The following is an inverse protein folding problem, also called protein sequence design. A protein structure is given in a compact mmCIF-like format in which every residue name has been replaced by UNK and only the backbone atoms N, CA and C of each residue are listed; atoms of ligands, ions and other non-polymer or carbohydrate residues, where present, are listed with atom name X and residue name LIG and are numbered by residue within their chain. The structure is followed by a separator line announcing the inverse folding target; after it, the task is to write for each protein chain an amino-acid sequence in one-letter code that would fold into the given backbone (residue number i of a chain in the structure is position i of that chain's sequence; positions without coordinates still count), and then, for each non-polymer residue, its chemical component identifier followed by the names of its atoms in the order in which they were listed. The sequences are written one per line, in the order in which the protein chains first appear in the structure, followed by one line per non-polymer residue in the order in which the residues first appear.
data_IF_719640095595
#
_entry.id   IF_719640095595
#
_cell.length_a   1.000
_cell.length_b   1.000
_cell.length_c   1.000
_cell.angle_alpha   90.00
_cell.angle_beta   90.00
_cell.angle_gamma   90.00
#
_symmetry.space_group_name_H-M   'P 1'
#
loop_
_entity.id
_entity.type
_entity.pdbx_description
1 polymer ?
#
# COMPACT_ATOMS: atom_id res chain seq x y z
N UNK A 1 27.82 -0.38 5.57
CA UNK A 1 27.31 0.37 6.40
C UNK A 1 25.75 0.26 6.33
N UNK A 2 25.48 1.22 5.13
CA UNK A 2 23.84 1.94 5.31
C UNK A 2 23.10 0.35 5.24
N UNK A 3 23.00 -0.48 4.25
CA UNK A 3 21.91 -1.69 4.36
C UNK A 3 22.42 -2.36 5.69
N UNK A 4 23.04 -2.61 6.27
CA UNK A 4 23.05 -3.23 7.85
C UNK A 4 22.21 -2.17 8.82
N UNK A 5 22.16 -0.76 8.57
CA UNK A 5 21.39 -0.12 9.52
C UNK A 5 19.37 0.05 9.17
N UNK A 6 20.10 0.29 7.34
CA UNK A 6 18.53 -0.45 6.79
C UNK A 6 17.72 -2.26 7.24
N UNK A 7 18.78 -3.01 8.12
CA UNK A 7 18.08 -4.05 7.86
C UNK A 7 17.73 -4.36 10.11
N UNK A 8 18.64 -3.79 9.96
CA UNK A 8 18.72 -3.68 12.10
C UNK A 8 17.39 -2.97 12.44
N UNK A 9 17.03 -1.66 11.71
CA UNK A 9 15.86 -0.81 12.16
C UNK A 9 14.59 -1.55 12.81
N UNK A 10 14.36 -2.71 11.40
CA UNK A 10 12.79 -3.14 11.23
C UNK A 10 12.83 -4.28 12.14
N UNK A 11 14.14 -4.74 13.10
CA UNK A 11 14.02 -5.80 14.21
C UNK A 11 13.90 -5.36 15.54
N UNK A 12 14.35 -4.08 15.60
CA UNK A 12 14.33 -2.73 16.35
C UNK A 12 12.95 -3.04 17.10
N UNK A 13 12.16 -2.32 15.48
CA UNK A 13 10.34 -2.11 15.61
C UNK A 13 10.00 -3.12 15.93
N UNK A 14 10.08 -4.27 15.58
CA UNK A 14 8.97 -5.49 15.73
C UNK A 14 9.32 -6.29 17.41
N UNK A 15 10.46 -5.88 17.66
CA UNK A 15 11.13 -6.57 18.84
C UNK A 15 10.13 -5.40 20.31
N UNK A 16 9.59 -4.10 19.81
CA UNK A 16 9.59 -2.96 20.41
C UNK A 16 7.86 -3.07 20.45
N UNK A 17 7.07 -2.91 19.36
CA UNK A 17 5.68 -2.94 18.76
C UNK A 17 5.06 -3.97 19.14
N UNK A 18 5.79 -5.55 19.68
CA UNK A 18 4.92 -6.59 19.81
C UNK A 18 5.41 -6.90 21.28
N UNK A 19 5.20 -6.61 22.10
CA UNK A 19 5.60 -7.18 23.72
C UNK A 19 5.23 -8.70 23.34
N UNK A 20 5.50 -9.82 23.87
CA UNK A 20 4.75 -10.57 24.15
C UNK A 20 4.29 -11.24 23.45
N UNK A 21 3.15 -12.66 23.78
CA UNK A 21 2.42 -13.46 22.87
C UNK A 21 1.25 -12.59 21.96
N UNK A 22 0.77 -11.71 20.78
CA UNK A 22 -0.24 -11.53 21.18
C UNK A 22 -0.13 -11.31 19.75
N UNK A 23 -1.78 -11.58 19.00
CA UNK A 23 -2.23 -11.37 17.48
C UNK A 23 -1.84 -10.10 17.03
N UNK A 24 -1.25 -9.53 15.87
CA UNK A 24 -1.19 -8.16 15.08
C UNK A 24 -2.88 -8.08 14.60
N UNK A 25 -3.84 -7.46 15.10
CA UNK A 25 -4.98 -6.86 14.61
C UNK A 25 -5.17 -5.51 13.80
N UNK A 26 -5.39 -5.81 12.63
CA UNK A 26 -5.66 -4.27 11.82
C UNK A 26 -6.91 -4.23 11.40
N UNK A 27 -7.77 -2.97 11.06
CA UNK A 27 -9.28 -2.79 11.12
C UNK A 27 -9.53 -3.90 9.30
N UNK A 28 -8.33 -3.65 8.76
CA UNK A 28 -8.65 -4.57 7.39
C UNK A 28 -7.84 -5.78 7.19
N UNK A 29 -8.13 -6.35 8.64
CA UNK A 29 -7.91 -8.04 8.91
C UNK A 29 -7.24 -8.33 8.14
N UNK A 30 -5.97 -7.79 7.31
CA UNK A 30 -4.17 -8.54 6.80
C UNK A 30 -4.09 -9.32 7.32
N UNK A 31 -3.64 -9.27 8.97
CA UNK A 31 -3.40 -10.87 9.90
C UNK A 31 -4.44 -11.84 10.70
N UNK A 32 -5.16 -12.28 8.98
CA UNK A 32 -6.01 -13.04 9.99
C UNK A 32 -5.71 -14.18 10.45
N UNK A 33 -6.82 -15.06 10.81
CA UNK A 33 -5.76 -16.61 11.35
C UNK A 33 -5.77 -17.91 10.09
N UNK A 34 -6.72 -17.56 8.91
CA UNK A 34 -6.23 -19.12 7.98
C UNK A 34 -6.30 -18.25 6.64
N UNK A 35 -5.40 -17.99 6.43
CA UNK A 35 -4.85 -17.41 4.91
C UNK A 35 -5.35 -18.38 4.09
N UNK A 36 -5.06 -19.79 3.70
CA UNK A 36 -5.36 -20.55 2.93
C UNK A 36 -6.32 -20.51 2.57
N UNK A 37 -7.74 -20.42 3.50
CA UNK A 37 -9.07 -20.52 3.69
C UNK A 37 -9.42 -18.60 2.19
N UNK A 38 -8.62 -17.81 2.70
CA UNK A 38 -9.00 -16.48 2.05
C UNK A 38 -8.06 -17.09 0.64
N UNK A 39 -7.03 -17.22 0.58
CA UNK A 39 -6.13 -17.63 -0.97
C UNK A 39 -7.59 -18.39 -1.62
N UNK A 40 -8.25 -19.80 -1.03
CA UNK A 40 -8.34 -20.61 -1.66
C UNK A 40 -9.61 -19.80 -2.12
N UNK A 41 -10.76 -18.91 -1.73
CA UNK A 41 -12.15 -18.12 -2.06
C UNK A 41 -11.64 -16.88 -2.84
N UNK A 42 -10.11 -16.49 -2.50
CA UNK A 42 -9.69 -15.66 -3.85
C UNK A 42 -9.70 -16.16 -5.35
N UNK A 43 -10.11 -17.45 -5.49
CA UNK A 43 -9.74 -17.56 -7.05
C UNK A 43 -10.85 -17.96 -7.82
N UNK A 44 -11.80 -17.94 -6.80
CA UNK A 44 -13.53 -17.39 -7.34
C UNK A 44 -14.23 -16.55 -7.09
N UNK A 45 -14.97 -16.13 -8.10
CA UNK A 45 -15.53 -14.84 -7.94
C UNK A 45 -17.13 -14.84 -7.07
N UNK A 46 -17.51 -15.74 -6.83
CA UNK A 46 -18.95 -16.48 -6.04
C UNK A 46 -17.44 -16.69 -4.47
N UNK A 47 -18.20 -16.85 -3.44
CA UNK A 47 -18.08 -17.23 -2.13
C UNK A 47 -19.28 -17.44 -1.21
N UNK A 48 -20.08 -19.09 -0.96
CA UNK A 48 -21.28 -19.17 -0.33
C UNK A 48 -20.80 -18.25 1.20
N UNK A 49 -19.78 -18.21 1.91
CA UNK A 49 -19.81 -17.75 3.19
C UNK A 49 -20.02 -16.43 2.95
N UNK A 50 -19.63 -15.54 2.25
CA UNK A 50 -19.67 -13.85 2.30
C UNK A 50 -21.20 -13.51 1.52
N UNK A 51 -21.19 -13.93 0.24
CA UNK A 51 -21.82 -13.60 -0.59
C UNK A 51 -23.03 -14.17 -0.51
N UNK A 52 -24.38 -13.33 -0.20
CA UNK A 52 -25.91 -13.66 -0.31
C UNK A 52 -26.10 -13.40 -1.99
N UNK A 53 -24.95 -14.29 -2.97
CA UNK A 53 -25.52 -14.05 -3.97
C UNK A 53 -25.55 -13.28 -5.18
N UNK A 54 -24.48 -12.34 -4.11
CA UNK A 54 -23.70 -11.10 -5.04
C UNK A 54 -22.04 -11.12 -5.38
N UNK A 55 -21.81 -11.49 -6.40
CA UNK A 55 -20.57 -11.53 -6.61
C UNK A 55 -19.10 -10.92 -5.83
N UNK A 56 -18.28 -11.63 -5.56
CA UNK A 56 -16.96 -10.26 -4.62
C UNK A 56 -15.40 -11.03 -5.08
N UNK A 57 -15.40 -10.82 -6.26
CA UNK A 57 -13.96 -10.70 -7.25
C UNK A 57 -12.63 -10.30 -5.92
N UNK A 58 -11.80 -11.01 -5.42
CA UNK A 58 -10.80 -10.50 -4.28
C UNK A 58 -9.51 -11.23 -5.07
N UNK A 59 -9.33 -11.62 -6.31
CA UNK A 59 -8.17 -12.33 -6.85
C UNK A 59 -7.11 -11.91 -6.90
N UNK A 60 -7.09 -10.14 -6.44
CA UNK A 60 -5.83 -9.28 -6.77
C UNK A 60 -4.77 -9.68 -5.24
N UNK A 61 -5.65 -10.18 -4.26
CA UNK A 61 -5.35 -10.70 -3.30
C UNK A 61 -4.65 -12.16 -3.02
N UNK A 62 -4.97 -12.80 -4.23
CA UNK A 62 -5.04 -14.15 -3.90
C UNK A 62 -3.21 -14.52 -3.70
N UNK A 63 -2.12 -13.74 -4.31
CA UNK A 63 -0.61 -13.89 -4.05
C UNK A 63 0.15 -13.52 -2.54
N UNK A 64 -0.78 -12.58 -1.88
CA UNK A 64 -0.72 -12.05 -0.61
C UNK A 64 -1.40 -13.00 0.22
N UNK A 65 -2.23 -13.54 0.33
CA UNK A 65 -2.57 -15.01 1.11
C UNK A 65 -1.67 -15.42 0.90
N UNK A 66 -1.20 -16.16 -0.20
CA UNK A 66 -0.62 -17.44 -0.38
C UNK A 66 0.54 -17.23 0.24
N UNK A 67 1.55 -15.81 0.69
CA UNK A 67 2.66 -15.28 0.87
C UNK A 67 2.61 -15.22 2.32
N UNK A 68 1.63 -15.02 3.03
CA UNK A 68 1.05 -15.27 4.48
C UNK A 68 0.99 -16.45 5.06
N UNK A 69 0.01 -17.07 3.88
CA UNK A 69 -0.35 -18.56 4.41
C UNK A 69 1.66 -19.54 4.40
N UNK A 70 2.38 -18.88 3.74
CA UNK A 70 3.52 -19.76 3.40
C UNK A 70 4.51 -19.26 5.02
N UNK A 71 4.61 -18.23 5.38
CA UNK A 71 5.37 -17.34 6.44
C UNK A 71 4.21 -18.23 7.72
N UNK A 72 3.15 -18.25 7.54
CA UNK A 72 2.42 -18.72 8.89
C UNK A 72 2.85 -20.20 9.07
N UNK A 73 2.41 -20.98 8.04
CA UNK A 73 3.07 -22.77 8.06
C UNK A 73 4.38 -22.66 8.61
N UNK A 74 5.39 -21.69 8.32
CA UNK A 74 6.86 -21.73 8.19
C UNK A 74 7.15 -21.53 10.07
N UNK A 75 6.54 -20.60 10.21
CA UNK A 75 7.09 -19.84 12.04
C UNK A 75 5.68 -20.00 12.74
N UNK A 76 5.09 -20.55 12.41
CA UNK A 76 3.35 -20.68 13.18
C UNK A 76 2.83 -19.18 13.00
N UNK A 77 1.65 -19.44 13.76
CA UNK A 77 0.89 -18.04 13.46
C UNK A 77 1.53 -16.55 13.93
N UNK A 78 1.98 -16.86 15.60
CA UNK A 78 2.35 -15.27 15.97
C UNK A 78 3.40 -14.80 15.45
N UNK A 79 4.41 -15.70 15.45
CA UNK A 79 6.18 -15.57 14.96
C UNK A 79 5.63 -15.25 13.34
N UNK A 80 5.08 -15.75 12.70
CA UNK A 80 4.62 -15.77 11.02
C UNK A 80 4.35 -14.53 10.69
N UNK A 81 3.37 -13.96 11.54
CA UNK A 81 2.32 -12.52 11.94
C UNK A 81 3.99 -11.24 11.51
N UNK A 82 4.68 -11.65 13.08
CA UNK A 82 5.81 -10.88 13.19
C UNK A 82 6.85 -10.48 11.95
N UNK A 83 7.33 -12.07 11.75
CA UNK A 83 7.91 -12.02 10.47
C UNK A 83 7.25 -11.71 9.43
N UNK A 84 6.01 -11.18 8.95
CA UNK A 84 5.65 -11.00 7.63
C UNK A 84 5.47 -8.98 8.05
N UNK A 85 5.32 -8.97 9.50
CA UNK A 85 5.46 -7.58 9.69
C UNK A 85 6.64 -6.77 9.48
N UNK A 86 7.58 -7.41 9.62
CA UNK A 86 9.08 -7.52 9.68
C UNK A 86 9.29 -7.08 7.89
N UNK A 87 8.76 -7.76 7.49
CA UNK A 87 9.18 -8.04 5.77
C UNK A 87 8.73 -6.82 5.24
N UNK A 88 7.40 -6.15 5.63
CA UNK A 88 7.12 -5.08 4.82
C UNK A 88 7.45 -3.91 5.73
N UNK A 89 7.95 -3.19 7.04
CA UNK A 89 9.15 -2.77 7.14
C UNK A 89 10.04 -2.45 6.79
N UNK A 90 11.26 -3.58 6.24
CA UNK A 90 11.93 -3.73 6.08
C UNK A 90 12.04 -3.27 4.21
N UNK A 91 10.85 -3.82 3.80
CA UNK A 91 10.75 -3.72 2.16
C UNK A 91 10.47 -2.03 1.48
N UNK A 92 9.59 -1.67 2.83
CA UNK A 92 9.39 -0.10 2.33
C UNK A 92 10.59 0.80 3.13
N UNK A 93 11.44 0.59 4.22
CA UNK A 93 12.45 1.22 4.18
C UNK A 93 13.49 1.43 2.96
N UNK A 94 13.68 -0.23 2.29
CA UNK A 94 14.79 -0.61 1.17
C UNK A 94 13.82 -0.05 -0.30
N UNK A 95 12.55 -0.07 -0.46
CA UNK A 95 11.97 0.82 -1.34
C UNK A 95 12.67 2.24 -1.70
N UNK A 96 12.42 2.84 -0.94
CA UNK A 96 12.73 4.37 -0.50
C UNK A 96 14.36 4.73 -0.57
N UNK A 97 14.91 3.90 0.47
CA UNK A 97 16.19 4.13 0.21
C UNK A 97 16.71 3.72 -1.43
N UNK A 98 16.17 2.90 -2.44
CA UNK A 98 16.60 2.15 -3.06
C UNK A 98 16.33 3.38 -4.33
N UNK A 99 15.16 4.19 -4.40
CA UNK A 99 15.05 5.33 -4.89
C UNK A 99 15.70 6.43 -4.44
N UNK A 100 15.85 6.75 -3.48
CA UNK A 100 16.90 7.78 -3.50
C UNK A 100 18.41 8.11 -3.50
N UNK A 101 18.66 6.38 -3.37
CA UNK A 101 20.07 6.25 -3.98
C UNK A 101 20.50 5.97 -5.31
N UNK A 102 19.11 5.50 -6.41
CA UNK A 102 19.33 5.89 -8.09
C UNK A 102 19.42 6.99 -8.29
N UNK A 103 18.80 8.31 -7.04
CA UNK A 103 18.09 9.23 -7.95
C UNK A 103 19.21 10.41 -7.55
N UNK A 104 19.55 10.21 -6.19
CA UNK A 104 20.66 11.03 -5.41
C UNK A 104 21.72 11.34 -6.51
N UNK A 105 22.60 10.50 -6.60
CA UNK A 105 23.88 10.26 -7.58
C UNK A 105 24.60 10.54 -6.55
N UNK A 106 25.31 11.32 -5.85
CA UNK A 106 25.96 11.73 -4.87
C UNK A 106 26.36 10.40 -3.61
N UNK A 107 27.43 10.10 -3.66
CA UNK A 107 28.12 8.70 -2.60
C UNK A 107 29.04 9.66 -1.28
N UNK A 108 28.52 10.66 -0.74
CA UNK A 108 29.19 11.04 0.42
C UNK A 108 28.39 10.67 1.29
N UNK A 109 29.12 11.07 2.69
CA UNK A 109 28.50 10.02 4.33
C UNK A 109 27.48 10.99 4.50
N UNK A 110 27.25 12.38 4.22
CA UNK A 110 26.23 13.30 4.31
C UNK A 110 24.71 12.50 3.94
N UNK A 111 24.92 12.43 2.33
CA UNK A 111 24.12 12.12 1.50
C UNK A 111 23.61 10.87 1.69
N UNK A 112 24.40 9.94 2.16
CA UNK A 112 24.50 8.62 2.93
C UNK A 112 23.76 8.35 4.16
N UNK A 113 23.83 9.40 5.11
CA UNK A 113 22.62 9.62 6.20
C UNK A 113 21.41 9.92 5.89
N UNK A 114 21.50 11.19 4.80
CA UNK A 114 20.27 11.75 4.48
C UNK A 114 19.63 10.37 4.17
N UNK A 115 20.26 10.05 2.92
CA UNK A 115 18.68 9.11 2.62
C UNK A 115 18.31 7.88 3.46
N UNK A 116 19.14 7.57 4.16
CA UNK A 116 19.02 6.44 5.77
C UNK A 116 17.89 7.39 6.16
N UNK A 117 17.66 8.72 7.08
CA UNK A 117 16.95 9.43 7.58
C UNK A 117 15.60 9.48 6.65
N UNK A 118 15.55 9.78 5.61
CA UNK A 118 14.78 10.13 4.70
C UNK A 118 13.89 8.76 4.33
N UNK A 119 14.46 7.68 4.10
CA UNK A 119 13.70 6.25 4.33
C UNK A 119 13.27 5.76 5.68
N UNK A 120 13.78 6.02 6.64
CA UNK A 120 13.02 6.24 7.77
C UNK A 120 11.75 7.21 8.15
N UNK A 121 11.97 8.47 7.92
CA UNK A 121 10.53 9.15 7.80
C UNK A 121 9.72 9.05 6.75
N UNK A 122 9.86 8.27 5.29
CA UNK A 122 8.84 7.30 4.44
C UNK A 122 8.35 6.49 5.69
N UNK A 123 8.97 5.45 6.04
CA UNK A 123 8.07 4.52 6.37
C UNK A 123 7.52 4.83 8.09
N UNK A 124 8.49 5.49 8.62
CA UNK A 124 7.62 6.24 9.85
C UNK A 124 7.46 7.60 10.28
N UNK A 125 6.85 8.58 9.03
CA UNK A 125 6.03 9.63 9.25
C UNK A 125 4.56 9.17 10.07
N UNK A 126 4.57 10.41 10.48
CA UNK A 126 3.17 10.19 11.24
C UNK A 126 1.33 10.11 10.77
N UNK A 127 1.59 10.12 9.10
CA UNK A 127 0.47 9.74 7.95
C UNK A 127 0.85 7.82 8.34
N UNK A 128 2.21 7.37 8.01
CA UNK A 128 2.11 6.18 7.82
C UNK A 128 1.68 5.52 8.63
N UNK A 129 2.32 5.69 10.23
CA UNK A 129 2.00 5.18 11.54
C UNK A 129 0.74 5.21 11.69
N UNK A 130 -0.04 6.17 11.78
CA UNK A 130 -1.42 6.06 12.02
C UNK A 130 -2.34 5.69 10.76
N UNK A 131 -2.10 5.73 9.64
CA UNK A 131 -3.02 5.27 8.57
C UNK A 131 -2.70 3.92 8.12
N UNK A 132 -1.56 3.32 7.91
CA UNK A 132 -0.86 2.44 7.64
C UNK A 132 -0.85 1.21 8.18
N UNK A 133 -0.14 1.39 9.25
CA UNK A 133 0.50 0.49 10.59
C UNK A 133 -0.73 0.07 11.09
N UNK A 134 -1.36 0.45 11.23
CA UNK A 134 -2.66 0.35 12.54
C UNK A 134 -3.71 -0.05 12.01
N UNK A 135 -3.93 0.46 11.04
CA UNK A 135 -5.83 0.55 10.24
C UNK A 135 -5.86 -0.18 8.94
N UNK A 136 -4.80 0.30 7.77
CA UNK A 136 -5.08 -0.35 6.91
C UNK A 136 -4.00 -0.78 6.11
N UNK A 137 -3.46 -1.89 7.15
CA UNK A 137 -2.04 -2.46 6.65
C UNK A 137 -2.07 -3.21 5.32
N UNK A 138 -3.15 -3.38 4.80
CA UNK A 138 -3.11 -4.08 3.31
C UNK A 138 -2.80 -2.52 2.30
N UNK A 139 -2.61 -1.75 2.95
CA UNK A 139 -2.38 -0.20 2.07
C UNK A 139 -0.48 -0.33 1.96
N UNK A 140 0.03 -0.94 2.89
CA UNK A 140 1.24 -0.75 2.72
C UNK A 140 1.99 -0.83 1.54
N UNK A 141 1.46 -2.36 1.01
CA UNK A 141 1.88 -2.99 -0.15
C UNK A 141 1.70 -1.90 -1.23
N UNK A 142 1.19 -0.94 -1.54
CA UNK A 142 1.02 -0.07 -2.21
C UNK A 142 2.10 0.88 -1.86
N UNK A 143 2.27 1.53 -0.66
CA UNK A 143 3.37 2.39 -0.15
C UNK A 143 4.67 1.50 -0.25
N UNK A 144 4.90 0.58 -0.56
CA UNK A 144 5.84 -0.18 -0.78
C UNK A 144 6.62 0.23 -1.79
N UNK A 145 5.31 -0.19 -2.93
CA UNK A 145 5.68 -0.59 -4.59
C UNK A 145 5.63 0.61 -5.46
N UNK A 146 5.56 1.65 -4.77
CA UNK A 146 4.96 3.34 -5.48
C UNK A 146 6.18 3.72 -5.79
N UNK A 147 7.78 3.55 -4.80
CA UNK A 147 8.86 4.32 -4.60
C UNK A 147 9.69 3.41 -6.14
N UNK A 148 9.17 2.09 -6.14
CA UNK A 148 9.81 1.08 -7.21
C UNK A 148 9.14 1.32 -8.75
N UNK A 149 7.93 1.44 -8.44
CA UNK A 149 7.03 1.86 -9.59
C UNK A 149 7.48 3.03 -10.22
N UNK A 150 7.84 4.39 -9.35
CA UNK A 150 8.35 5.61 -10.16
C UNK A 150 9.78 5.34 -10.61
N UNK A 151 10.21 4.76 -9.89
CA UNK A 151 12.41 4.36 -10.16
C UNK A 151 12.07 3.26 -11.75
N UNK A 152 11.20 2.56 -11.92
CA UNK A 152 10.78 1.47 -13.07
C UNK A 152 10.23 2.44 -14.18
N UNK A 153 9.34 3.46 -13.49
CA UNK A 153 9.15 4.70 -14.96
C UNK A 153 10.20 5.51 -15.24
N UNK A 154 10.75 6.50 -14.21
CA UNK A 154 11.81 7.13 -14.46
C UNK A 154 12.97 6.48 -15.68
N UNK A 155 13.27 5.47 -14.90
CA UNK A 155 14.22 4.62 -16.24
C UNK A 155 13.85 4.75 -17.64
N UNK A 156 12.70 4.27 -17.60
CA UNK A 156 12.08 3.98 -18.82
C UNK A 156 11.59 5.38 -19.44
N UNK A 157 11.55 6.38 -19.24
CA UNK A 157 11.05 7.41 -19.56
C UNK A 157 12.21 8.18 -19.92
N UNK A 158 13.38 8.06 -19.20
CA UNK A 158 15.31 9.05 -19.41
C UNK A 158 16.06 8.39 -20.19
N UNK A 159 15.70 6.78 -20.31
CA UNK A 159 16.82 5.90 -20.67
C UNK A 159 16.97 5.97 -22.58
N UNK A 160 18.18 6.29 -23.00
CA UNK A 160 18.12 5.95 -24.43
C UNK A 160 18.26 4.72 -24.75
N UNK A 161 18.43 3.85 -24.18
CA UNK A 161 19.07 2.51 -24.28
C UNK A 161 17.71 1.55 -22.99
N UNK A 162 16.75 1.18 -23.57
CA UNK A 162 15.90 0.42 -22.92
C UNK A 162 15.90 -0.67 -23.04
N UNK A 163 15.80 -1.83 -22.13
CA UNK A 163 16.09 -3.26 -21.99
C UNK A 163 14.90 -3.62 -22.20
N UNK A 164 14.30 -5.43 -22.88
CA UNK A 164 12.94 -5.82 -22.18
C UNK A 164 12.63 -6.12 -20.73
N UNK A 165 13.68 -6.49 -19.72
CA UNK A 165 13.74 -6.05 -18.56
C UNK A 165 12.98 -4.87 -18.46
N UNK A 166 13.05 -3.45 -18.27
CA UNK A 166 12.31 -2.54 -17.93
C UNK A 166 11.08 -2.46 -18.12
N UNK A 167 10.65 -3.15 -19.69
CA UNK A 167 9.14 -3.04 -19.89
C UNK A 167 8.55 -4.11 -19.11
N UNK A 168 8.95 -4.78 -18.54
CA UNK A 168 8.02 -6.57 -17.84
C UNK A 168 8.31 -5.70 -16.52
N UNK A 169 9.40 -4.54 -16.20
CA UNK A 169 9.19 -4.48 -14.00
C UNK A 169 7.90 -4.14 -13.78
N UNK A 170 7.24 -3.19 -14.63
CA UNK A 170 6.52 -2.23 -14.03
C UNK A 170 5.62 -3.70 -14.01
N UNK A 171 4.97 -4.44 -15.39
CA UNK A 171 3.66 -5.41 -14.85
C UNK A 171 3.84 -6.02 -13.87
N UNK A 172 5.10 -6.52 -13.89
CA UNK A 172 5.44 -8.01 -12.36
C UNK A 172 5.17 -7.07 -11.47
N UNK A 173 5.58 -5.97 -10.58
CA UNK A 173 5.32 -5.17 -9.70
C UNK A 173 4.62 -4.88 -9.96
N UNK A 174 3.32 -4.34 -10.67
CA UNK A 174 1.68 -4.51 -10.14
C UNK A 174 0.97 -5.47 -9.88
N UNK A 175 1.79 -6.81 -10.69
CA UNK A 175 1.03 -8.21 -10.26
C UNK A 175 1.49 -8.22 -8.75
N UNK A 176 2.73 -8.16 -8.18
CA UNK A 176 3.17 -8.61 -6.72
C UNK A 176 2.12 -7.75 -5.69
N UNK A 177 2.10 -6.40 -6.02
CA UNK A 177 1.44 -5.59 -5.70
C UNK A 177 -0.04 -5.08 -5.52
N UNK A 178 -1.08 -6.09 -6.39
CA UNK A 178 -2.06 -6.29 -6.92
C UNK A 178 -3.17 -6.42 -5.51
N UNK A 179 -3.00 -6.45 -4.55
CA UNK A 179 -3.61 -6.59 -3.13
C UNK A 179 -4.04 -5.13 -2.90
N UNK A 180 -2.80 -4.27 -3.27
CA UNK A 180 -3.62 -2.89 -2.80
C UNK A 180 -3.96 -1.83 -3.87
N UNK A 181 -3.93 -2.78 -4.92
CA UNK A 181 -4.85 -2.06 -6.48
C UNK A 181 -6.26 -1.78 -6.06
N UNK A 182 -6.40 -0.51 -5.50
CA UNK A 182 -8.00 0.04 -5.46
C UNK A 182 -8.40 1.47 -6.36
N UNK A 183 -9.41 1.95 -6.82
CA UNK A 183 -9.65 3.05 -7.67
C UNK A 183 -8.94 3.91 -7.27
N UNK A 184 -9.04 4.33 -5.87
CA UNK A 184 -8.21 5.24 -4.96
C UNK A 184 -6.97 5.35 -5.68
N UNK A 185 -6.00 4.25 -5.05
CA UNK A 185 -4.58 4.07 -5.45
C UNK A 185 -3.90 4.29 -6.86
N UNK A 186 -4.76 3.33 -7.85
CA UNK A 186 -4.92 3.95 -8.99
C UNK A 186 -4.90 5.27 -9.46
N UNK A 187 -5.95 6.22 -9.06
CA UNK A 187 -5.96 7.38 -9.00
C UNK A 187 -4.52 8.47 -8.77
N UNK A 188 -4.30 8.25 -7.62
CA UNK A 188 -3.24 8.91 -7.03
C UNK A 188 -1.93 8.36 -7.57
N UNK A 189 -2.21 7.07 -8.27
CA UNK A 189 -0.51 6.74 -8.76
C UNK A 189 -0.98 7.74 -10.40
N UNK A 190 -1.73 7.34 -11.40
CA UNK A 190 -1.93 7.59 -12.43
C UNK A 190 -2.08 9.25 -12.51
N UNK A 191 -2.14 9.66 -11.36
CA UNK A 191 -1.95 11.59 -11.16
C UNK A 191 -0.57 11.78 -11.04
N UNK A 192 0.03 11.18 -10.01
CA UNK A 192 1.45 11.44 -10.32
C UNK A 192 2.35 11.06 -11.29
N UNK A 193 1.97 10.31 -11.68
CA UNK A 193 2.91 10.10 -12.81
C UNK A 193 2.75 10.67 -14.49
N UNK A 194 0.98 10.90 -14.30
CA UNK A 194 0.96 11.90 -15.21
C UNK A 194 1.75 13.55 -15.50
N UNK A 195 1.82 13.69 -13.94
CA UNK A 195 2.63 15.30 -13.56
C UNK A 195 4.14 14.61 -13.64
N UNK A 196 4.51 13.63 -13.36
CA UNK A 196 6.05 13.33 -13.93
C UNK A 196 6.40 13.41 -15.34
N UNK A 197 5.97 12.61 -15.91
CA UNK A 197 6.03 12.63 -17.50
C UNK A 197 5.61 13.84 -18.09
N UNK A 198 4.74 14.64 -17.58
CA UNK A 198 4.80 15.78 -18.18
C UNK A 198 5.86 16.98 -17.78
N UNK A 199 6.50 16.86 -16.79
CA UNK A 199 7.90 17.35 -16.41
C UNK A 199 8.80 16.96 -17.35
N UNK A 200 9.19 16.00 -17.62
CA UNK A 200 9.76 15.03 -18.64
C UNK A 200 9.76 15.55 -19.50
N UNK A 201 8.30 15.90 -20.31
CA UNK A 201 8.04 16.46 -21.66
C UNK A 201 8.62 17.70 -21.85
N UNK A 202 8.47 18.97 -20.41
CA UNK A 202 8.63 20.23 -20.01
C UNK A 202 10.05 20.61 -20.35
N UNK A 203 10.99 19.57 -20.18
CA UNK A 203 12.30 19.36 -19.79
C UNK A 203 13.01 18.66 -20.96
N UNK A 204 12.64 18.59 -22.22
CA UNK A 204 12.72 17.84 -23.32
C UNK A 204 13.85 16.46 -23.00
N UNK A 205 14.06 16.05 -22.13
CA UNK A 205 14.47 14.45 -21.85
C UNK A 205 14.17 13.65 -22.48
N UNK A 206 13.45 13.42 -23.08
CA UNK A 206 12.98 12.75 -24.64
C UNK A 206 12.34 13.36 -25.40
N UNK A 207 11.79 12.24 -26.70
CA UNK A 207 10.88 12.87 -27.58
C UNK A 207 9.36 12.40 -27.45
N UNK A 208 8.82 13.48 -27.46
CA UNK A 208 7.36 12.95 -26.92
C UNK A 208 6.61 11.99 -27.76
N UNK A 209 7.05 11.51 -28.78
CA UNK A 209 6.32 10.46 -29.78
C UNK A 209 7.24 9.39 -28.57
N UNK A 210 8.53 9.31 -28.59
CA UNK A 210 9.35 7.98 -27.99
C UNK A 210 8.49 7.49 -26.67
N UNK A 211 8.39 8.57 -25.85
CA UNK A 211 8.00 7.99 -24.22
C UNK A 211 6.62 8.17 -24.30
N UNK A 212 5.76 8.54 -25.22
CA UNK A 212 4.39 8.23 -25.29
C UNK A 212 4.29 6.60 -25.95
N UNK A 213 5.19 6.18 -26.94
CA UNK A 213 5.35 4.65 -27.32
C UNK A 213 5.58 3.88 -26.20
N UNK A 214 6.46 4.09 -25.28
CA UNK A 214 6.71 3.67 -24.11
C UNK A 214 5.87 3.34 -23.22
N UNK A 215 5.21 3.89 -23.12
CA UNK A 215 4.06 4.22 -22.18
C UNK A 215 3.22 3.54 -22.49
N UNK A 216 2.60 3.50 -23.75
CA UNK A 216 1.92 2.52 -24.37
C UNK A 216 2.13 1.23 -24.45
N UNK A 217 3.40 0.94 -24.34
CA UNK A 217 4.09 -0.72 -24.86
C UNK A 217 3.75 -0.88 -23.55
N UNK A 218 4.29 -0.21 -22.08
CA UNK A 218 3.81 -0.16 -21.07
C UNK A 218 2.68 -0.84 -20.29
N UNK A 219 1.61 0.31 -20.71
CA UNK A 219 0.18 -0.31 -20.37
C UNK A 219 -0.47 -1.33 -20.66
N UNK A 220 0.08 -1.36 -22.10
CA UNK A 220 -0.71 -2.67 -22.73
C UNK A 220 -0.06 -3.93 -21.92
N UNK A 221 1.20 -3.82 -21.85
CA UNK A 221 1.53 -5.45 -21.16
C UNK A 221 1.14 -5.23 -19.46
N UNK A 222 1.31 -3.98 -19.12
CA UNK A 222 0.47 -4.06 -17.75
C UNK A 222 -1.25 -5.01 -17.39
N UNK A 223 -2.16 -4.51 -18.90
CA UNK A 223 -3.17 -5.20 -18.79
C UNK A 223 -3.04 -6.39 -19.24
N UNK A 224 -1.86 -6.92 -20.03
CA UNK A 224 -1.94 -8.23 -20.41
C UNK A 224 -1.68 -9.33 -19.38
N UNK A 225 -0.75 -8.82 -18.90
CA UNK A 225 -0.17 -9.82 -17.63
C UNK A 225 -1.05 -9.49 -16.47
N UNK A 226 -1.78 -8.60 -15.96
CA UNK A 226 -2.53 -8.63 -15.28
C UNK A 226 -4.19 -8.54 -15.13
N UNK A 227 -4.17 -9.62 -16.89
CA UNK A 227 -5.31 -9.71 -16.71
C UNK A 227 -6.13 -10.66 -16.30
N UNK A 228 -5.43 -11.62 -15.24
CA UNK A 228 -6.08 -12.77 -14.12
C UNK A 228 -6.87 -12.13 -13.27
N UNK A 229 -6.58 -11.20 -12.85
CA UNK A 229 -6.96 -10.61 -11.68
C UNK A 229 -7.94 -8.94 -12.11
N UNK A 230 -7.34 -8.41 -13.46
CA UNK A 230 -8.43 -7.48 -13.52
C UNK A 230 -9.73 -7.63 -14.34
N UNK A 231 -9.71 -8.82 -14.73
CA UNK A 231 -11.01 -9.19 -15.99
C UNK A 231 -11.99 -9.46 -15.04
N UNK A 232 -11.61 -10.04 -13.81
CA UNK A 232 -12.79 -10.78 -12.95
C UNK A 232 -13.59 -9.53 -11.95
N UNK A 233 -12.40 -8.51 -11.69
CA UNK A 233 -13.01 -7.20 -11.05
C UNK A 233 -13.87 -6.65 -12.22
N UNK A 234 -13.65 -6.30 -13.12
CA UNK A 234 -14.10 -5.07 -14.72
C UNK A 234 -15.24 -5.96 -14.87
N UNK A 235 -16.12 -7.53 -14.62
CA UNK A 235 -16.93 -8.10 -15.35
C UNK A 235 -18.26 -7.48 -13.62
N UNK A 236 -17.68 -7.94 -12.47
CA UNK A 236 -18.71 -7.24 -11.62
C UNK A 236 -18.48 -5.68 -10.92
N UNK A 237 -18.14 -5.13 -12.18
CA UNK A 237 -17.90 -3.75 -11.30
C UNK A 237 -19.46 -3.34 -11.09
N UNK A 238 -20.30 -3.20 -11.95
CA UNK A 238 -21.69 -3.16 -11.60
C UNK A 238 -22.24 -3.32 -10.05
N UNK A 239 -21.62 -4.98 -9.84
CA UNK A 239 -22.69 -5.46 -8.40
C UNK A 239 -21.29 -4.33 -7.67
N UNK A 240 -20.31 -4.31 -7.71
CA UNK A 240 -19.15 -3.72 -6.41
C UNK A 240 -20.07 -2.38 -6.57
N UNK A 241 -20.04 -1.59 -7.30
CA UNK A 241 -20.67 -0.17 -7.39
C UNK A 241 -22.02 -0.12 -6.75
N UNK A 242 -23.09 -1.42 -6.88
CA UNK A 242 -24.36 -1.19 -6.15
C UNK A 242 -23.96 -1.59 -4.66
N UNK A 243 -23.32 -2.29 -4.23
CA UNK A 243 -22.81 -2.61 -2.88
C UNK A 243 -22.35 -1.14 -2.51
N UNK A 244 -21.26 -0.71 -3.19
CA UNK A 244 -20.28 0.52 -3.04
C UNK A 244 -21.83 1.78 -2.28
N UNK A 245 -22.55 1.71 -3.31
CA UNK A 245 -24.13 2.79 -3.23
C UNK A 245 -24.87 2.14 -1.68
N UNK A 246 -25.13 1.07 -1.48
CA UNK A 246 -26.27 0.74 -0.73
C UNK A 246 -25.00 0.78 0.48
N UNK A 247 -23.60 0.88 0.88
CA UNK A 247 -22.98 1.36 2.42
C UNK A 247 -23.20 2.67 2.65
N UNK A 248 -23.41 3.86 1.79
CA UNK A 248 -23.31 5.15 1.91
C UNK A 248 -24.65 5.78 1.79
N UNK A 249 -25.56 4.76 2.46
CA UNK A 249 -27.21 5.08 2.53
C UNK A 249 -27.28 6.16 3.19
N UNK A 250 -26.48 6.93 4.51
CA UNK A 250 -26.83 7.87 5.07
C UNK A 250 -26.39 9.36 4.44
N UNK A 251 -26.65 10.07 3.21
CA UNK A 251 -25.82 11.12 2.86
C UNK A 251 -25.36 11.77 3.63
N UNK A 252 -26.45 12.37 4.89
CA UNK A 252 -26.23 13.23 5.84
C UNK A 252 -24.77 12.33 6.88
N UNK A 253 -24.83 11.78 7.25
CA UNK A 253 -23.71 11.19 7.75
C UNK A 253 -22.10 11.29 6.94
N UNK A 254 -22.63 11.05 5.53
CA UNK A 254 -21.36 11.49 4.92
C UNK A 254 -20.91 12.64 4.71
N UNK A 255 -21.61 13.56 4.31
CA UNK A 255 -21.44 15.22 4.53
C UNK A 255 -21.25 15.47 5.52
N UNK A 256 -21.52 15.49 6.93
CA UNK A 256 -21.28 15.68 7.89
C UNK A 256 -19.57 15.18 8.36
N UNK A 257 -19.37 13.79 7.83
CA UNK A 257 -18.43 12.99 8.05
C UNK A 257 -16.87 13.90 7.10
N UNK A 258 -17.52 14.55 6.07
CA UNK A 258 -16.60 15.05 5.45
C UNK A 258 -16.05 16.32 5.18
N UNK A 259 -17.82 17.41 6.05
CA UNK A 259 -17.18 18.54 6.28
C UNK A 259 -16.57 18.42 7.68
N UNK A 260 -16.43 17.44 8.37
CA UNK A 260 -15.77 17.51 9.71
C UNK A 260 -13.86 17.22 9.60
N UNK A 261 -14.14 16.15 8.70
CA UNK A 261 -12.64 15.90 8.11
C UNK A 261 -12.00 16.95 6.80
N UNK A 262 -12.96 17.73 6.63
CA UNK A 262 -12.53 19.06 5.60
C UNK A 262 -11.84 20.08 6.67
N UNK A 263 -12.05 20.42 8.14
CA UNK A 263 -11.36 20.76 8.77
C UNK A 263 -9.82 20.08 9.15
N UNK A 264 -9.35 19.42 9.34
CA UNK A 264 -7.98 18.88 9.28
C UNK A 264 -7.50 19.15 7.80
N UNK A 265 -8.08 19.19 6.86
CA UNK A 265 -7.24 19.05 5.30
C UNK A 265 -6.73 20.09 4.81
N UNK A 266 -6.14 21.05 6.37
CA UNK A 266 -5.59 22.32 5.20
C UNK A 266 -3.88 22.17 5.10
N UNK A 267 -3.66 23.02 4.00
CA UNK A 267 -2.54 22.56 3.85
C UNK A 267 -1.07 22.16 4.50
N UNK A 268 -1.21 22.82 5.25
CA UNK A 268 -0.19 22.85 6.36
C UNK A 268 -0.14 21.51 7.17
N UNK A 269 -1.72 20.84 7.17
CA UNK A 269 -1.66 19.54 8.12
C UNK A 269 -1.06 18.37 6.52
N UNK A 270 -1.51 18.79 5.43
CA UNK A 270 -1.50 17.60 4.28
C UNK A 270 0.26 17.40 4.11
N UNK A 271 0.65 19.45 3.90
CA UNK A 271 2.39 19.08 3.61
C UNK A 271 2.65 18.45 5.19
N UNK A 272 2.46 19.08 6.52
CA UNK A 272 3.08 18.00 7.55
C UNK A 272 2.45 16.65 8.02
N UNK A 273 1.72 16.08 6.73
CA UNK A 273 1.22 14.51 7.16
C UNK A 273 0.47 14.41 8.41
N UNK A 274 -0.06 15.43 8.78
CA UNK A 274 -0.96 15.21 10.07
C UNK A 274 -2.44 15.20 9.54
N UNK A 275 -2.56 14.93 8.49
CA UNK A 275 -4.19 14.82 7.63
C UNK A 275 -4.66 13.78 7.97
N UNK A 276 -4.70 13.57 9.34
CA UNK A 276 -5.62 12.29 9.30
C UNK A 276 -6.46 12.39 10.49
N UNK A 277 -7.64 12.20 10.45
CA UNK A 277 -9.15 12.13 11.85
C UNK A 277 -8.56 11.39 12.59
N UNK A 278 -7.55 10.10 12.87
CA UNK A 278 -7.63 9.15 13.91
C UNK A 278 -6.76 9.95 15.11
N UNK A 279 -6.23 10.90 14.47
CA UNK A 279 -5.16 11.31 15.69
C UNK A 279 -6.28 12.01 16.87
N UNK A 280 -7.52 12.27 16.77
CA UNK A 280 -8.19 13.19 17.54
C UNK A 280 -9.91 12.84 17.10
N UNK A 281 -10.32 11.77 18.09
CA UNK A 281 -11.22 11.14 18.12
C UNK A 281 -11.69 11.69 19.77
N UNK A 282 -12.52 12.91 20.01
CA UNK A 282 -13.01 12.65 21.56
C UNK A 282 -14.17 11.71 22.02
N UNK A 283 -14.42 10.80 22.39
CA UNK A 283 -15.73 10.43 23.39
C UNK A 283 -15.60 10.66 25.04
N UNK A 284 -16.66 11.24 24.69
CA UNK A 284 -17.51 11.82 25.74
C UNK A 284 -16.28 13.28 26.52
N UNK A 285 -15.64 13.11 27.71
CA UNK A 285 -15.23 14.22 28.23
C UNK A 285 -13.07 14.10 27.47
N UNK A 286 -13.13 12.61 26.89
CA UNK A 286 -11.95 12.68 26.86
C UNK A 286 -11.21 12.83 25.68
N UNK A 287 -10.13 13.08 25.58
CA UNK A 287 -8.82 13.05 24.16
C UNK A 287 -8.77 11.40 24.05
N UNK A 288 -9.42 10.80 23.35
CA UNK A 288 -8.22 9.25 22.54
C UNK A 288 -7.61 9.86 21.42
N UNK A 289 -6.39 9.84 21.70
CA UNK A 289 -5.69 9.59 20.71
C UNK A 289 -5.76 7.80 20.48
N UNK A 290 -5.76 7.50 19.35
CA UNK A 290 -6.20 6.26 18.91
C UNK A 290 -4.93 5.22 19.37
N UNK A 291 -4.05 5.93 20.30
CA UNK A 291 -2.92 5.04 20.69
C UNK A 291 -3.30 4.21 22.13
N UNK A 292 -4.45 4.64 22.39
CA UNK A 292 -4.90 3.68 23.75
C UNK A 292 -5.28 2.27 22.93
N UNK A 293 -4.79 1.26 23.64
CA UNK A 293 -4.89 -0.08 23.47
C UNK A 293 -6.69 -0.07 23.44
N UNK A 294 -7.69 -0.29 22.39
CA UNK A 294 -8.56 -1.13 22.52
C UNK A 294 -8.71 -2.02 23.13
N UNK A 295 -8.73 -2.26 24.44
CA UNK A 295 -9.14 -2.94 25.27
C UNK A 295 -10.06 -3.84 24.86
N UNK A 296 -10.21 -4.92 24.14
CA UNK A 296 -11.37 -5.61 23.98
C UNK A 296 -12.55 -6.30 25.22
N UNK A 297 -13.23 -5.20 24.93
CA UNK A 297 -14.50 -5.83 26.05
C UNK A 297 -15.39 -6.87 25.57
N UNK A 298 -15.19 -8.12 26.29
CA UNK A 298 -15.51 -9.41 25.92
C UNK A 298 -16.82 -9.22 24.71
N UNK A 299 -17.82 -8.45 24.67
CA UNK A 299 -19.33 -8.64 24.60
C UNK A 299 -19.35 -8.49 22.98
N UNK A 300 -18.63 -8.78 22.04
CA UNK A 300 -18.51 -9.10 20.57
C UNK A 300 -17.67 -10.23 20.09
N UNK A 301 -17.67 -11.50 20.90
CA UNK A 301 -17.82 -12.35 20.48
C UNK A 301 -19.07 -13.83 20.56
N UNK A 302 -19.91 -13.46 19.47
CA UNK A 302 -21.03 -14.08 19.50
C UNK A 302 -21.23 -14.19 17.60
#
# INVERSE_FOLDING_TARGET
MELIIVALIPVVCVISWFRGQYFIKTLDSLFGFNHFVKSYYCKYIWKDWISFGVPFPDQNSMLLHEFLNALLNAFGLYLGQKVAFYIFIASSILSFWLFLFMISREVNHIASFARIVASLFYTFNLFSISFFWWHHMGLIIYWIAFPILFLSLHRLVISEKIRIIDYLTIPLISTLFASAINPLSISISLFAFTIYVLMCVLMKVNSFKVMVKRILEVFVLTLLINTWYLLPQLITLKEQLIIARGGITNPEVSIKAFEYASRYTTLLNVLGLRGNKLIYVKYMTDYYYNWAPVYIHNTFMI
#
